data_IF_969808485394
#
_entry.id   IF_969808485394
#
_cell.length_a   1.000
_cell.length_b   1.000
_cell.length_c   1.000
_cell.angle_alpha   90.00
_cell.angle_beta   90.00
_cell.angle_gamma   90.00
#
_symmetry.space_group_name_H-M   'P 1'
#
loop_
_entity.id
_entity.type
_entity.pdbx_description
1 polymer ?
#
# COMPACT_ATOMS: atom_id res chain seq x y z
N UNK A 1 -2.76 -5.47 -41.61
CA UNK A 1 -3.40 -4.69 -40.59
C UNK A 1 -3.07 -4.26 -39.34
N UNK A 2 -2.55 -3.18 -39.14
CA UNK A 2 -2.22 -2.54 -38.22
C UNK A 2 -3.21 -2.66 -37.00
N UNK A 3 -3.21 -2.76 -35.76
CA UNK A 3 -4.08 -3.07 -34.53
C UNK A 3 -3.65 -1.37 -34.46
N UNK A 4 -4.63 -0.61 -34.29
CA UNK A 4 -4.45 0.26 -33.54
C UNK A 4 -4.36 0.28 -32.10
N UNK A 5 -3.22 1.03 -31.36
CA UNK A 5 -3.03 1.37 -30.64
C UNK A 5 -4.09 2.32 -29.42
N UNK A 6 -4.75 1.40 -28.84
CA UNK A 6 -6.04 2.38 -27.62
C UNK A 6 -5.13 2.74 -26.94
N UNK A 7 -5.02 4.07 -27.52
CA UNK A 7 -4.42 5.45 -26.21
C UNK A 7 -5.33 4.89 -24.95
N UNK A 8 -4.75 4.80 -24.28
CA UNK A 8 -5.81 4.66 -22.90
C UNK A 8 -5.64 5.81 -22.35
N UNK A 9 -6.84 6.61 -22.38
CA UNK A 9 -7.01 8.07 -21.56
C UNK A 9 -6.26 7.74 -20.18
N UNK A 10 -5.53 8.82 -19.92
CA UNK A 10 -4.79 8.45 -18.57
C UNK A 10 -6.20 8.51 -17.37
N UNK A 11 -5.87 7.49 -16.53
CA UNK A 11 -6.94 7.66 -15.59
C UNK A 11 -6.95 9.10 -14.31
N UNK A 12 -8.21 9.50 -14.61
CA UNK A 12 -8.17 10.95 -13.36
C UNK A 12 -7.69 10.40 -12.15
N UNK A 13 -7.43 11.64 -11.37
CA UNK A 13 -7.13 11.91 -9.72
C UNK A 13 -7.92 11.01 -8.78
N UNK A 14 -8.95 11.20 -9.50
CA UNK A 14 -10.43 10.68 -8.76
C UNK A 14 -11.17 9.31 -8.75
N UNK A 15 -10.47 8.95 -9.73
CA UNK A 15 -10.54 7.39 -10.20
C UNK A 15 -9.28 6.46 -9.71
N UNK A 16 -8.16 7.58 -9.37
CA UNK A 16 -6.98 6.83 -9.21
C UNK A 16 -7.12 6.55 -7.41
N UNK A 17 -7.40 7.86 -6.86
CA UNK A 17 -7.72 7.74 -5.15
C UNK A 17 -8.93 6.65 -5.25
N UNK A 18 -10.17 6.45 -6.31
CA UNK A 18 -11.47 5.37 -5.23
C UNK A 18 -10.44 3.94 -5.37
N UNK A 19 -9.66 3.81 -6.40
CA UNK A 19 -8.79 2.30 -6.95
C UNK A 19 -8.21 2.53 -5.27
N UNK A 20 -7.12 3.53 -5.00
CA UNK A 20 -6.81 3.08 -3.46
C UNK A 20 -7.62 2.72 -2.23
N UNK A 21 -8.96 3.43 -2.60
CA UNK A 21 -9.40 3.14 -1.22
C UNK A 21 -10.47 2.05 -0.73
N UNK A 22 -10.22 1.38 -2.18
CA UNK A 22 -11.05 -0.03 -2.44
C UNK A 22 -10.10 -1.47 -2.40
N UNK A 23 -8.77 -0.70 -2.99
CA UNK A 23 -7.70 -1.96 -2.73
C UNK A 23 -7.05 -2.29 -1.47
N UNK A 24 -7.61 -1.96 -0.55
CA UNK A 24 -7.63 -2.78 1.18
C UNK A 24 -8.61 -3.68 1.08
N UNK A 25 -10.03 -3.45 0.52
CA UNK A 25 -11.17 -3.88 0.88
C UNK A 25 -11.58 -5.33 -0.20
N UNK A 26 -11.17 -4.93 -1.40
CA UNK A 26 -11.62 -5.30 -2.95
C UNK A 26 -10.41 -5.92 -3.67
N UNK A 27 -10.74 -7.38 -4.59
CA UNK A 27 -10.13 -8.05 -5.68
C UNK A 27 -9.91 -6.70 -6.69
N UNK A 28 -8.70 -6.81 -7.05
CA UNK A 28 -8.45 -6.09 -8.19
C UNK A 28 -9.48 -5.83 -9.65
N UNK A 29 -9.95 -7.68 -9.85
CA UNK A 29 -11.39 -8.11 -10.91
C UNK A 29 -12.50 -6.77 -9.73
N UNK A 30 -12.68 -6.97 -8.76
CA UNK A 30 -13.52 -6.38 -8.32
C UNK A 30 -13.90 -5.04 -8.31
N UNK A 31 -12.63 -4.22 -8.34
CA UNK A 31 -12.70 -2.86 -8.38
C UNK A 31 -12.72 -2.09 -10.20
N UNK A 32 -12.32 -3.11 -10.96
CA UNK A 32 -12.36 -3.21 -12.27
C UNK A 32 -13.79 -3.24 -12.82
N UNK A 33 -14.40 -4.19 -12.17
CA UNK A 33 -15.92 -4.60 -12.34
C UNK A 33 -16.91 -3.15 -11.84
N UNK A 34 -16.61 -2.65 -10.30
CA UNK A 34 -17.17 -1.78 -10.21
C UNK A 34 -16.69 -0.25 -10.25
N UNK A 35 -15.78 0.38 -10.86
CA UNK A 35 -14.99 0.78 -11.48
C UNK A 35 -15.08 1.33 -13.32
N UNK A 36 -15.97 0.11 -13.77
CA UNK A 36 -16.19 -0.21 -15.17
C UNK A 36 -14.49 0.12 -15.84
N UNK A 37 -13.50 -0.34 -15.26
CA UNK A 37 -12.29 -0.04 -16.10
C UNK A 37 -11.41 -1.34 -16.60
N UNK A 38 -10.65 -1.38 -17.50
CA UNK A 38 -9.77 -2.29 -17.35
C UNK A 38 -9.34 -2.96 -16.33
N UNK A 39 -9.27 -4.37 -15.92
CA UNK A 39 -8.39 -4.69 -14.83
C UNK A 39 -6.85 -4.16 -14.80
N UNK A 40 -5.79 -4.36 -16.38
CA UNK A 40 -5.07 -3.75 -16.45
C UNK A 40 -4.72 -2.39 -15.54
N UNK A 41 -5.53 -1.91 -16.23
CA UNK A 41 -5.49 -0.05 -15.49
C UNK A 41 -6.01 -0.22 -14.16
N UNK A 42 -6.78 -1.18 -13.76
CA UNK A 42 -6.56 -1.21 -11.57
C UNK A 42 -5.10 -1.26 -11.31
N UNK A 43 -4.60 -2.44 -11.70
CA UNK A 43 -3.53 -3.28 -11.87
C UNK A 43 -2.62 -2.49 -11.78
N UNK A 44 -2.47 -1.54 -12.83
CA UNK A 44 -1.14 -0.42 -12.91
C UNK A 44 -1.26 0.75 -12.05
N UNK A 45 -2.77 0.88 -11.81
CA UNK A 45 -2.36 1.64 -10.26
C UNK A 45 -1.97 1.37 -9.41
N UNK A 46 -2.71 0.10 -9.03
CA UNK A 46 -2.12 -0.50 -8.01
C UNK A 46 -1.06 -0.94 -7.80
N UNK A 47 -0.32 -1.21 -8.66
CA UNK A 47 1.12 -1.76 -8.72
C UNK A 47 2.25 -0.46 -8.91
N UNK A 48 1.61 0.56 -9.58
CA UNK A 48 2.26 2.00 -9.36
C UNK A 48 2.40 2.53 -7.93
N UNK A 49 1.46 2.37 -7.57
CA UNK A 49 1.04 2.68 -6.33
C UNK A 49 1.71 2.43 -5.03
N UNK A 50 1.90 1.08 -4.97
CA UNK A 50 2.40 -0.11 -4.00
C UNK A 50 3.73 -0.16 -4.46
N UNK A 51 4.55 -0.40 -5.58
CA UNK A 51 5.38 -0.48 -5.99
C UNK A 51 6.26 0.94 -5.71
N UNK A 52 6.00 2.08 -4.97
CA UNK A 52 6.03 3.03 -4.30
C UNK A 52 5.95 3.50 -2.93
N UNK A 53 5.17 2.63 -2.42
CA UNK A 53 4.41 2.61 -0.95
C UNK A 53 4.36 1.24 -0.37
N UNK A 54 5.43 0.66 -0.03
CA UNK A 54 6.47 -0.31 0.91
C UNK A 54 6.95 0.27 1.89
N UNK A 55 6.76 1.63 2.29
CA UNK A 55 8.20 2.21 3.12
C UNK A 55 7.42 0.97 4.18
N UNK A 56 8.58 0.46 4.47
CA UNK A 56 8.93 -1.09 5.28
C UNK A 56 8.95 -0.22 6.92
N UNK A 57 7.72 -0.05 7.38
CA UNK A 57 7.78 0.45 8.72
C UNK A 57 8.49 -0.26 10.39
N UNK A 58 8.59 -0.23 10.92
CA UNK A 58 8.97 -1.03 12.82
C UNK A 58 8.35 -0.55 13.78
N UNK A 59 8.33 -1.16 14.57
CA UNK A 59 8.26 -0.87 15.99
C UNK A 59 9.59 -1.39 16.61
N UNK A 60 10.09 0.03 17.36
CA UNK A 60 11.68 -0.69 17.94
C UNK A 60 10.88 -0.48 19.17
N UNK A 61 11.26 -1.24 20.16
CA UNK A 61 11.40 -1.51 21.81
C UNK A 61 12.26 -0.41 21.94
N UNK A 62 12.79 0.44 22.10
CA UNK A 62 13.86 1.20 23.29
C UNK A 62 14.76 0.50 24.26
N UNK A 63 14.18 -0.35 25.45
CA UNK A 63 14.43 -0.78 26.60
C UNK A 63 15.52 -2.52 25.98
N UNK A 64 14.59 -3.16 24.82
CA UNK A 64 14.95 -4.47 24.65
C UNK A 64 15.78 -4.37 23.22
N UNK A 65 15.74 -3.26 22.65
CA UNK A 65 16.35 -3.23 21.07
C UNK A 65 15.60 -3.64 20.04
N UNK A 66 14.22 -4.66 20.53
CA UNK A 66 13.28 -5.54 19.72
C UNK A 66 12.96 -4.76 18.74
N UNK A 67 13.26 -5.15 17.19
CA UNK A 67 12.51 -3.71 16.12
C UNK A 67 11.48 -5.16 15.43
N UNK A 68 10.16 -4.67 15.31
CA UNK A 68 9.14 -5.73 14.31
C UNK A 68 8.66 -5.25 13.30
N UNK A 69 8.93 -5.81 12.38
CA UNK A 69 8.30 -4.98 11.30
C UNK A 69 6.87 -5.06 11.32
N UNK A 70 5.91 -3.54 10.50
CA UNK A 70 4.65 -3.31 10.77
C UNK A 70 4.64 -2.94 9.26
N UNK A 71 3.00 -3.11 8.69
CA UNK A 71 3.13 -2.27 7.71
C UNK A 71 1.69 -1.05 7.65
N UNK A 72 1.39 -0.87 8.96
CA UNK A 72 0.59 0.09 9.37
C UNK A 72 0.42 0.68 10.82
N UNK A 73 0.42 1.94 11.53
CA UNK A 73 0.79 2.24 12.35
C UNK A 73 -0.42 1.10 13.42
N UNK A 74 -1.49 0.75 12.84
CA UNK A 74 -2.51 0.18 13.73
C UNK A 74 -1.96 -1.17 14.05
N UNK A 75 -1.29 -1.81 13.41
CA UNK A 75 -0.85 -2.94 13.74
C UNK A 75 0.42 -2.89 14.61
N UNK A 76 1.04 -1.92 14.38
CA UNK A 76 2.11 -1.44 15.30
C UNK A 76 1.60 -1.14 16.36
N UNK A 77 0.38 0.00 16.87
CA UNK A 77 -0.07 -0.26 18.61
C UNK A 77 -0.51 -1.53 18.95
N UNK A 78 -1.09 -2.78 18.61
CA UNK A 78 -1.76 -3.45 18.64
C UNK A 78 -0.48 -5.12 19.50
N UNK A 79 0.49 -4.70 18.66
CA UNK A 79 1.97 -5.41 18.93
C UNK A 79 2.33 -4.67 20.32
N UNK A 80 2.47 -3.36 20.11
CA UNK A 80 2.89 -3.08 21.41
C UNK A 80 1.94 -3.60 23.00
N UNK A 81 1.13 -3.17 22.85
CA UNK A 81 -0.04 -3.56 23.55
C UNK A 81 -0.19 -5.03 24.14
N UNK A 82 -0.14 -6.11 23.00
CA UNK A 82 0.64 -7.42 23.29
C UNK A 82 1.60 -7.66 24.16
N UNK A 83 2.54 -6.98 23.75
CA UNK A 83 3.71 -7.21 23.97
C UNK A 83 4.20 -6.26 25.64
N UNK A 84 3.41 -5.51 25.86
CA UNK A 84 3.39 -4.82 27.30
C UNK A 84 4.57 -3.48 26.78
N UNK A 85 4.98 -3.35 25.78
CA UNK A 85 6.00 -2.04 25.34
C UNK A 85 5.37 -1.12 26.33
N UNK A 86 5.96 -0.13 26.57
CA UNK A 86 6.22 1.25 27.64
C UNK A 86 6.94 2.43 27.12
N UNK A 87 8.14 1.89 26.26
CA UNK A 87 9.14 2.88 26.03
C UNK A 87 9.61 2.43 24.44
N UNK A 88 8.74 3.16 23.43
CA UNK A 88 8.72 1.98 21.76
C UNK A 88 9.05 3.30 21.12
N UNK A 89 9.47 3.47 19.64
CA UNK A 89 9.36 4.38 18.72
C UNK A 89 8.78 3.60 17.45
N UNK A 90 8.36 4.62 16.62
CA UNK A 90 7.92 3.94 15.34
C UNK A 90 8.48 4.52 13.77
N UNK A 91 9.41 4.00 13.45
CA UNK A 91 10.54 3.90 12.47
C UNK A 91 9.91 3.60 10.76
N UNK A 92 9.64 4.71 10.53
CA UNK A 92 9.25 4.42 8.75
C UNK A 92 10.71 4.32 8.08
N UNK A 93 11.18 3.26 7.75
CA UNK A 93 12.67 3.34 7.05
C UNK A 93 11.62 2.81 5.42
N UNK A 94 12.54 4.22 5.01
CA UNK A 94 12.79 4.12 3.49
C UNK A 94 13.61 3.40 3.47
N UNK A 95 13.74 2.41 2.54
CA UNK A 95 14.70 2.16 1.70
C UNK A 95 15.20 3.01 0.92
N UNK A 96 15.90 3.66 1.64
CA UNK A 96 17.33 4.37 0.54
C UNK A 96 18.10 3.04 0.43
N UNK A 97 18.02 2.72 -1.36
CA UNK A 97 18.54 1.88 -1.77
C UNK A 97 20.00 1.78 -1.95
N UNK A 98 20.04 0.04 -2.18
CA UNK A 98 21.46 -0.51 -2.33
C UNK A 98 21.07 -1.08 -3.03
#
# INVERSE_FOLDING_TARGET
MAIPATRHKPIDRKTRERIMNMADAFSEEHIAECLKLPVEDVTKVITAVFSRRKVQRYIVNNKTEECIPITTWRKGYFVVCMKGWTDWDFLAVRKEGA
#
